data_IF_247046883188
#
_entry.id   IF_247046883188
#
_cell.length_a   1.000
_cell.length_b   1.000
_cell.length_c   1.000
_cell.angle_alpha   90.00
_cell.angle_beta   90.00
_cell.angle_gamma   90.00
#
_symmetry.space_group_name_H-M   'P 1'
#
loop_
_entity.id
_entity.type
_entity.pdbx_description
1 polymer ?
#
# COMPACT_ATOMS: atom_id res chain seq x y z
N UNK A 1 -3.60 -9.88 9.11
CA UNK A 1 -4.32 -10.29 7.51
C UNK A 1 -2.52 -10.33 6.73
N UNK A 2 -2.71 -11.41 5.37
CA UNK A 2 -1.72 -11.37 4.53
C UNK A 2 -2.26 -11.12 3.45
N UNK A 3 -1.42 -10.20 2.73
CA UNK A 3 -1.34 -9.72 1.13
C UNK A 3 -0.71 -10.04 0.49
N UNK A 4 -0.95 -11.30 -0.52
CA UNK A 4 -0.33 -11.53 -1.57
C UNK A 4 -0.51 -10.63 -2.74
N UNK A 5 0.66 -9.77 -3.43
CA UNK A 5 1.10 -9.14 -4.75
C UNK A 5 1.63 -9.58 -5.70
N UNK A 6 1.63 -9.21 -6.71
CA UNK A 6 2.42 -9.43 -7.98
C UNK A 6 3.75 -8.56 -7.63
N UNK A 7 4.82 -8.77 -8.42
CA UNK A 7 5.82 -8.40 -8.16
C UNK A 7 5.81 -6.51 -8.54
N UNK A 8 5.17 -5.91 -9.35
CA UNK A 8 4.83 -5.22 -9.76
C UNK A 8 3.92 -4.04 -8.66
N UNK A 9 2.91 -4.89 -8.22
CA UNK A 9 2.50 -4.24 -6.93
C UNK A 9 3.00 -4.03 -5.82
N UNK A 10 3.84 -5.30 -5.70
CA UNK A 10 4.58 -4.59 -4.27
C UNK A 10 5.86 -3.62 -4.50
N UNK A 11 6.68 -3.92 -5.68
CA UNK A 11 7.29 -2.80 -5.84
C UNK A 11 6.91 -1.43 -5.67
N UNK A 12 5.45 -1.22 -5.96
CA UNK A 12 4.83 -0.06 -6.16
C UNK A 12 4.52 0.24 -4.66
N UNK A 13 4.19 -0.16 -3.71
CA UNK A 13 4.08 -0.23 -2.57
C UNK A 13 5.22 0.37 -1.91
N UNK A 14 6.29 -0.45 -2.12
CA UNK A 14 7.44 -0.57 -1.47
C UNK A 14 8.08 1.27 -1.83
N UNK A 15 7.89 1.50 -3.13
CA UNK A 15 8.84 2.95 -3.78
C UNK A 15 7.27 4.11 -2.90
N UNK A 16 6.05 3.58 -2.70
CA UNK A 16 4.87 4.86 -1.65
C UNK A 16 6.08 4.48 -0.34
N UNK A 17 6.49 3.91 0.15
CA UNK A 17 6.77 3.96 1.56
C UNK A 17 8.20 4.42 1.70
N UNK A 18 9.33 4.24 0.34
CA UNK A 18 10.12 5.05 0.11
C UNK A 18 10.35 6.32 0.10
N UNK A 19 8.92 7.25 -0.15
CA UNK A 19 8.75 8.38 -0.58
C UNK A 19 8.57 8.95 1.21
N UNK A 20 8.32 8.24 1.64
CA UNK A 20 8.08 8.93 3.13
C UNK A 20 6.75 9.31 3.93
N UNK A 21 6.08 9.01 2.99
CA UNK A 21 4.80 9.26 3.14
C UNK A 21 3.58 8.31 4.39
N UNK A 22 4.37 7.39 3.96
CA UNK A 22 3.73 6.11 4.90
C UNK A 22 4.20 5.69 5.68
N UNK A 23 4.36 4.79 7.18
CA UNK A 23 5.33 4.82 7.63
C UNK A 23 5.75 2.86 7.00
N UNK A 24 5.06 2.19 6.55
CA UNK A 24 4.96 0.81 6.18
C UNK A 24 4.12 0.86 5.13
N UNK A 25 4.14 -1.09 4.70
CA UNK A 25 3.90 -1.12 3.65
C UNK A 25 2.25 -1.45 3.96
N UNK A 26 1.92 -1.77 5.55
CA UNK A 26 0.27 -1.64 5.86
C UNK A 26 -0.71 -0.31 5.92
N UNK A 27 0.06 0.76 6.14
CA UNK A 27 0.02 2.03 6.03
C UNK A 27 -0.87 2.12 4.36
N UNK A 28 0.18 1.59 3.42
CA UNK A 28 -0.33 1.99 2.15
C UNK A 28 -1.88 1.18 1.51
N UNK A 29 -1.62 -0.11 2.18
CA UNK A 29 -2.63 -1.31 1.85
C UNK A 29 -4.05 -0.64 2.42
N UNK A 30 -4.15 -0.04 4.06
CA UNK A 30 -5.00 0.69 4.64
C UNK A 30 -5.95 1.63 3.84
N UNK A 31 -4.60 2.72 3.40
CA UNK A 31 -5.43 3.95 2.64
C UNK A 31 -5.79 3.49 1.39
N UNK A 32 -5.40 2.82 0.46
CA UNK A 32 -6.34 2.05 -0.52
C UNK A 32 -7.68 1.68 -0.50
N UNK A 33 -7.30 0.53 0.86
CA UNK A 33 -8.77 -0.12 1.14
C UNK A 33 -9.87 1.69 1.66
N UNK A 34 -9.30 2.35 1.92
CA UNK A 34 -9.78 3.68 3.05
C UNK A 34 -10.75 4.14 1.49
N UNK A 35 -10.11 4.84 0.66
CA UNK A 35 -10.35 5.27 -0.42
C UNK A 35 -11.32 4.52 -1.71
N UNK A 36 -11.21 3.11 -1.47
CA UNK A 36 -11.86 2.44 -2.18
C UNK A 36 -13.53 2.60 -1.31
N UNK A 37 -13.68 2.32 -0.29
CA UNK A 37 -14.78 2.50 0.91
C UNK A 37 -15.28 4.07 0.20
N UNK A 38 -14.82 4.76 0.06
CA UNK A 38 -15.18 6.08 0.45
C UNK A 38 -15.88 6.46 -1.08
N UNK A 39 -16.00 5.40 -2.35
CA UNK A 39 -16.32 6.39 -3.53
C UNK A 39 -17.75 6.29 -3.68
#
# INVERSE_FOLDING_TARGET
MQVVLTKEREDFVKAKVAEGRYLDESEVVREAIRRLEDR
#
